data_IF_580527203391
#
_entry.id   IF_580527203391
#
_cell.length_a   1.000
_cell.length_b   1.000
_cell.length_c   1.000
_cell.angle_alpha   90.00
_cell.angle_beta   90.00
_cell.angle_gamma   90.00
#
_symmetry.space_group_name_H-M   'P 1'
#
loop_
_entity.id
_entity.type
_entity.pdbx_description
1 polymer ?
#
# COMPACT_ATOMS: atom_id res chain seq x y z
N UNK A 1 -0.01 10.54 2.66
CA UNK A 1 -0.87 11.48 2.75
C UNK A 1 -0.17 12.62 3.42
N UNK A 2 0.51 12.51 4.73
CA UNK A 2 1.15 13.40 5.36
C UNK A 2 0.28 14.76 5.44
N UNK A 3 -0.78 14.60 5.27
CA UNK A 3 -1.92 16.26 6.03
C UNK A 3 -2.33 16.16 7.16
N UNK A 4 -1.86 17.19 7.79
CA UNK A 4 -1.90 17.55 9.18
C UNK A 4 -3.49 18.39 9.45
N UNK A 5 -4.45 17.80 9.06
CA UNK A 5 -5.66 18.98 9.01
C UNK A 5 -6.74 17.84 9.39
N UNK A 6 -7.24 18.15 10.51
CA UNK A 6 -9.03 17.28 10.35
C UNK A 6 -9.70 17.62 9.29
N UNK A 7 -10.00 18.58 8.82
CA UNK A 7 -10.88 18.54 7.38
C UNK A 7 -10.13 17.35 6.43
N UNK A 8 -9.12 17.64 6.45
CA UNK A 8 -8.24 16.26 4.99
C UNK A 8 -9.03 14.67 5.43
N UNK A 9 -8.61 14.60 7.14
CA UNK A 9 -8.83 13.31 7.70
C UNK A 9 -10.64 13.06 7.32
N UNK A 10 -11.81 14.35 7.64
CA UNK A 10 -13.12 13.71 7.03
C UNK A 10 -13.16 13.97 5.48
N UNK A 11 -12.58 14.10 4.82
CA UNK A 11 -13.25 13.73 3.79
C UNK A 11 -12.61 12.50 3.32
N UNK A 12 -11.37 12.32 3.75
CA UNK A 12 -10.89 11.09 3.09
C UNK A 12 -11.68 9.52 3.95
N UNK A 13 -12.21 9.84 5.57
CA UNK A 13 -13.24 9.10 5.96
C UNK A 13 -14.65 9.35 5.36
N UNK A 14 -14.97 9.96 4.54
CA UNK A 14 -16.07 10.33 3.85
C UNK A 14 -15.81 9.55 2.53
N UNK A 15 -14.85 9.54 2.00
CA UNK A 15 -14.31 8.57 0.43
C UNK A 15 -14.08 7.30 1.27
N UNK A 16 -13.84 6.92 2.16
CA UNK A 16 -13.55 5.41 2.37
C UNK A 16 -15.41 4.81 2.45
N UNK A 17 -16.35 5.62 3.29
CA UNK A 17 -17.58 5.47 3.16
C UNK A 17 -18.55 5.20 2.40
N UNK A 18 -17.94 6.25 0.95
CA UNK A 18 -18.24 5.76 -0.35
C UNK A 18 -18.18 4.43 -1.19
N UNK A 19 -16.55 3.90 -0.77
CA UNK A 19 -16.03 2.86 -1.14
C UNK A 19 -16.98 1.60 -0.58
N UNK A 20 -16.69 1.91 0.64
CA UNK A 20 -17.50 0.43 1.76
C UNK A 20 -17.85 1.25 2.79
N UNK A 21 -18.71 0.61 3.57
CA UNK A 21 -19.06 1.30 5.09
C UNK A 21 -18.15 0.60 6.21
N UNK A 22 -17.86 -1.04 5.69
CA UNK A 22 -17.38 -1.97 6.67
C UNK A 22 -15.31 -1.24 6.21
N UNK A 23 -15.30 -1.08 5.20
CA UNK A 23 -13.61 -0.83 5.37
C UNK A 23 -13.86 0.73 5.58
N UNK A 24 -14.64 1.58 5.85
CA UNK A 24 -14.50 2.79 6.67
C UNK A 24 -14.37 2.72 8.15
N UNK A 25 -15.16 1.65 8.65
CA UNK A 25 -15.07 1.29 10.14
C UNK A 25 -13.77 0.46 10.65
N UNK A 26 -12.98 -0.54 9.63
CA UNK A 26 -11.59 -1.00 9.82
C UNK A 26 -10.87 0.18 9.66
N UNK A 27 -11.12 0.96 8.87
CA UNK A 27 -9.89 1.99 8.88
C UNK A 27 -10.13 3.25 10.19
N UNK A 28 -11.16 3.34 10.26
CA UNK A 28 -10.68 4.12 12.10
C UNK A 28 -10.66 3.48 13.05
N UNK A 29 -10.83 1.92 13.29
CA UNK A 29 -10.49 1.31 13.79
C UNK A 29 -8.38 1.10 14.06
N UNK A 30 -7.46 1.84 13.33
CA UNK A 30 -6.00 2.24 13.38
C UNK A 30 -5.41 1.42 12.61
N UNK A 31 -6.12 0.57 11.06
CA UNK A 31 -5.51 -0.52 10.19
C UNK A 31 -6.08 0.12 9.15
N UNK A 32 -5.50 1.05 7.97
CA UNK A 32 -5.45 0.66 6.80
C UNK A 32 -5.63 -1.04 5.99
N UNK A 33 -6.79 -1.30 4.94
CA UNK A 33 -7.40 -1.98 4.63
C UNK A 33 -6.59 -3.14 4.07
N UNK A 34 -5.23 -3.86 4.59
CA UNK A 34 -4.56 -4.81 3.48
C UNK A 34 -5.44 -6.45 5.07
N UNK A 35 -5.26 -6.37 5.75
CA UNK A 35 -5.98 -7.32 6.27
C UNK A 35 -7.38 -7.50 5.63
N UNK A 36 -7.89 -6.21 5.60
CA UNK A 36 -9.58 -5.92 5.04
C UNK A 36 -9.20 -6.78 3.12
N UNK A 37 -8.26 -6.45 2.55
CA UNK A 37 -8.03 -6.68 1.16
C UNK A 37 -8.31 -8.40 0.95
N UNK A 38 -6.80 -8.73 1.94
CA UNK A 38 -6.75 -10.30 1.74
C UNK A 38 -7.75 -11.06 2.32
N UNK A 39 -8.62 -11.08 3.89
CA UNK A 39 -9.34 -11.91 3.79
C UNK A 39 -10.78 -11.13 3.53
N UNK A 40 -10.76 -10.09 3.26
CA UNK A 40 -12.41 -10.01 2.87
C UNK A 40 -13.04 -10.92 1.66
N UNK A 41 -12.73 -11.72 0.17
CA UNK A 41 -12.93 -12.06 -0.31
C UNK A 41 -12.99 -13.53 -0.31
N UNK A 42 -12.72 -13.72 0.73
CA UNK A 42 -12.93 -15.31 1.30
C UNK A 42 -14.29 -15.77 2.36
N UNK A 43 -14.30 -14.34 2.73
CA UNK A 43 -15.61 -14.46 4.08
C UNK A 43 -16.26 -13.58 3.72
N UNK A 44 -17.72 -13.22 4.27
CA UNK A 44 -18.72 -12.10 3.64
C UNK A 44 -17.91 -10.44 3.74
N UNK A 45 -18.65 -9.85 3.32
CA UNK A 45 -17.96 -8.49 3.48
C UNK A 45 -18.17 -7.66 4.93
N UNK A 46 -19.30 -8.40 5.78
CA UNK A 46 -18.81 -8.07 6.88
C UNK A 46 -18.77 -9.14 8.00
N UNK A 47 -17.07 -9.22 8.42
CA UNK A 47 -17.00 -10.55 9.42
C UNK A 47 -16.32 -9.56 10.86
N UNK A 48 -17.19 -9.90 11.62
CA UNK A 48 -16.90 -8.96 12.77
C UNK A 48 -15.47 -9.51 13.72
N UNK A 49 -15.43 -10.61 13.85
CA UNK A 49 -14.33 -11.15 14.04
C UNK A 49 -13.00 -10.54 13.64
N UNK A 50 -12.91 -10.13 12.46
CA UNK A 50 -11.34 -9.72 12.09
C UNK A 50 -11.63 -8.99 12.64
N UNK A 51 -12.49 -7.59 13.63
CA UNK A 51 -11.98 -6.46 14.14
C UNK A 51 -11.00 -7.08 15.12
N UNK A 52 -11.05 -8.08 15.71
CA UNK A 52 -10.15 -8.59 16.88
C UNK A 52 -8.42 -8.27 16.00
N UNK A 53 -7.95 -9.12 15.60
CA UNK A 53 -6.73 -9.15 15.00
C UNK A 53 -6.39 -7.28 14.22
N UNK A 54 -7.35 -6.41 13.99
CA UNK A 54 -7.40 -5.39 13.63
C UNK A 54 -7.18 -4.48 15.02
N UNK A 55 -7.98 -4.65 16.22
CA UNK A 55 -7.37 -3.67 17.12
C UNK A 55 -5.88 -4.15 17.50
N UNK A 56 -5.54 -5.36 18.25
CA UNK A 56 -4.47 -6.01 18.42
C UNK A 56 -3.27 -5.31 17.36
N UNK A 57 -3.44 -5.45 15.91
CA UNK A 57 -2.55 -4.72 15.29
C UNK A 57 -2.24 -3.27 15.36
N UNK A 58 -3.33 -2.33 15.41
CA UNK A 58 -3.22 -1.16 15.36
C UNK A 58 -2.79 -0.94 17.37
N UNK A 59 -2.79 -1.55 17.96
CA UNK A 59 -2.30 -1.29 19.40
C UNK A 59 -0.95 -1.69 19.67
N UNK A 60 -0.37 -2.63 18.29
CA UNK A 60 1.23 -2.53 18.00
C UNK A 60 2.06 -1.59 17.49
N UNK A 61 1.29 -1.05 16.88
CA UNK A 61 1.46 -0.26 15.95
C UNK A 61 2.58 0.92 16.29
N UNK A 62 1.78 1.73 17.17
CA UNK A 62 2.49 2.78 18.22
C UNK A 62 3.95 2.10 19.13
N UNK A 63 3.98 0.50 19.35
CA UNK A 63 4.65 0.23 19.90
C UNK A 63 6.03 -0.37 18.68
N UNK A 64 5.93 -0.58 17.64
CA UNK A 64 6.92 -0.39 16.55
C UNK A 64 7.04 1.00 15.91
N UNK A 65 6.36 1.64 15.92
CA UNK A 65 6.42 3.12 15.26
C UNK A 65 7.73 3.57 16.30
N UNK A 66 7.18 3.69 17.71
CA UNK A 66 8.33 3.90 18.98
C UNK A 66 9.88 3.36 18.77
N UNK A 67 9.65 1.92 18.61
CA UNK A 67 11.05 1.00 18.56
C UNK A 67 12.22 1.92 16.51
N UNK A 68 11.05 2.18 15.55
CA UNK A 68 11.59 2.47 14.64
C UNK A 68 11.55 3.91 14.87
N UNK A 69 11.07 4.44 15.46
CA UNK A 69 11.43 6.11 15.68
C UNK A 69 13.19 6.18 16.37
N UNK A 70 13.24 5.72 17.39
CA UNK A 70 14.34 5.38 17.68
C UNK A 70 15.75 5.30 17.47
N UNK A 71 15.52 4.23 15.99
CA UNK A 71 16.46 3.73 15.29
C UNK A 71 16.90 4.80 14.52
N UNK A 72 15.39 5.60 13.86
CA UNK A 72 15.68 6.49 12.62
C UNK A 72 15.71 8.21 12.99
N UNK A 73 15.82 8.01 14.31
CA UNK A 73 16.20 9.55 14.67
C UNK A 73 17.49 9.39 14.75
N UNK A 74 18.39 8.83 14.67
CA UNK A 74 19.90 8.56 14.59
C UNK A 74 20.20 9.57 13.28
N UNK A 75 19.50 9.31 11.75
CA UNK A 75 19.40 9.78 10.61
C UNK A 75 18.62 11.22 10.36
N UNK A 76 17.97 11.34 11.46
CA UNK A 76 16.87 12.45 11.01
C UNK A 76 15.69 12.10 10.01
N UNK A 77 15.61 10.56 10.30
CA UNK A 77 14.66 10.17 9.16
C UNK A 77 13.03 10.12 10.07
N UNK A 78 12.08 10.26 9.22
CA UNK A 78 10.90 10.01 9.19
C UNK A 78 10.46 7.94 9.53
N UNK A 79 9.43 7.48 10.42
CA UNK A 79 9.19 6.56 10.10
C UNK A 79 7.77 6.08 9.12
N UNK A 80 7.46 6.92 8.69
CA UNK A 80 6.39 6.77 7.20
C UNK A 80 5.40 5.62 8.04
N UNK A 81 5.11 4.73 6.94
CA UNK A 81 4.13 3.80 6.68
C UNK A 81 4.79 2.20 7.05
N UNK A 82 6.24 2.21 7.29
CA UNK A 82 6.94 0.97 7.98
C UNK A 82 6.33 0.29 9.38
N UNK A 83 5.94 1.15 10.38
CA UNK A 83 5.34 0.32 11.24
C UNK A 83 3.87 -0.16 10.62
N UNK A 84 3.53 0.22 10.15
CA UNK A 84 2.12 -0.74 9.28
C UNK A 84 2.41 -2.01 8.42
N UNK A 85 3.51 -1.88 7.55
CA UNK A 85 3.93 -2.38 6.48
C UNK A 85 4.27 -3.52 7.28
N UNK A 86 5.02 -4.02 8.71
CA UNK A 86 5.56 -4.85 9.21
C UNK A 86 4.66 -5.27 10.28
N UNK A 87 3.83 -4.99 10.55
CA UNK A 87 2.72 -5.24 11.23
C UNK A 87 1.82 -6.65 10.15
N UNK A 88 1.59 -5.55 9.41
CA UNK A 88 0.70 -6.41 7.95
C UNK A 88 1.48 -7.51 7.39
N UNK A 89 2.77 -7.39 6.87
CA UNK A 89 3.32 -8.15 6.25
C UNK A 89 3.31 -9.62 7.71
N UNK A 90 3.93 -9.23 8.69
CA UNK A 90 3.52 -10.06 10.12
C UNK A 90 2.24 -11.23 10.02
N UNK A 91 1.23 -10.17 10.04
CA UNK A 91 -0.33 -11.01 9.93
C UNK A 91 -0.61 -11.84 8.80
N UNK A 92 -0.13 -11.42 7.89
CA UNK A 92 -0.66 -12.12 6.36
C UNK A 92 0.46 -13.33 6.47
N UNK A 93 1.76 -13.49 7.08
CA UNK A 93 2.53 -14.20 7.58
C UNK A 93 1.87 -15.22 8.81
N UNK A 94 1.75 -14.55 9.59
CA UNK A 94 1.06 -15.51 10.95
C UNK A 94 -0.35 -16.40 10.82
N UNK A 95 -0.66 -15.60 9.98
CA UNK A 95 -2.41 -16.15 9.66
C UNK A 95 -1.99 -17.24 8.55
N UNK A 96 -1.74 -17.10 7.05
CA UNK A 96 -1.59 -17.82 6.06
C UNK A 96 -2.86 -18.14 5.32
N UNK A 97 -2.49 -18.54 4.21
CA UNK A 97 -3.59 -18.95 2.80
C UNK A 97 -4.44 -20.19 3.75
N UNK A 98 -3.85 -21.01 4.35
CA UNK A 98 -4.57 -22.43 5.23
C UNK A 98 -5.60 -22.12 6.37
N UNK A 99 -5.51 -20.54 6.90
CA UNK A 99 -6.05 -20.57 8.37
C UNK A 99 -7.46 -21.26 8.37
N UNK A 100 -8.13 -21.51 9.17
CA UNK A 100 -9.54 -21.82 9.35
C UNK A 100 -10.34 -20.13 9.56
N UNK A 101 -9.94 -19.91 10.90
CA UNK A 101 -10.56 -18.61 11.46
C UNK A 101 -10.38 -17.55 10.82
N UNK A 102 -8.92 -17.29 9.96
CA UNK A 102 -8.64 -16.12 9.03
C UNK A 102 -8.33 -16.28 7.64
N UNK A 103 -9.03 -17.36 7.01
CA UNK A 103 -8.65 -17.53 5.36
C UNK A 103 -8.21 -16.09 4.48
N UNK A 104 -7.00 -16.68 4.15
CA UNK A 104 -6.34 -15.04 3.23
C UNK A 104 -6.04 -15.41 1.65
N UNK A 105 -6.61 -14.38 0.70
CA UNK A 105 -6.18 -14.29 -0.62
C UNK A 105 -4.63 -15.50 -0.87
N UNK A 106 -4.95 -16.40 -1.17
CA UNK A 106 -3.34 -17.16 -2.46
C UNK A 106 -2.89 -15.94 -3.04
N UNK A 107 -1.54 -15.33 -2.77
CA UNK A 107 -1.01 -14.31 -3.44
C UNK A 107 0.18 -15.99 -4.19
N UNK A 108 -0.19 -16.05 -5.56
CA UNK A 108 1.08 -16.71 -6.53
C UNK A 108 1.69 -16.23 -7.46
N UNK A 109 2.76 -16.26 -7.14
CA UNK A 109 4.39 -15.61 -7.99
C UNK A 109 3.48 -16.10 -9.75
N UNK A 110 3.54 -14.89 -10.48
CA UNK A 110 3.72 -15.44 -11.95
C UNK A 110 4.35 -16.41 -12.47
N UNK A 111 4.11 -17.41 -12.90
CA UNK A 111 4.88 -18.69 -13.37
C UNK A 111 4.70 -18.31 -15.13
N UNK A 112 3.77 -17.63 -15.80
CA UNK A 112 3.92 -17.47 -16.91
C UNK A 112 3.94 -16.53 -17.28
N UNK A 113 4.84 -15.89 -18.77
CA UNK A 113 4.86 -14.38 -19.17
C UNK A 113 3.14 -14.77 -20.23
N UNK A 114 2.76 -13.41 -20.39
CA UNK A 114 1.75 -12.90 -21.54
C UNK A 114 2.49 -13.50 -22.69
N UNK A 115 1.60 -14.07 -23.80
CA UNK A 115 2.21 -13.91 -25.22
C UNK A 115 2.12 -12.96 -25.75
N UNK A 116 2.79 -11.61 -25.89
CA UNK A 116 2.44 -10.38 -26.37
C UNK A 116 2.84 -10.12 -27.72
N UNK A 117 2.11 -10.27 -28.75
CA UNK A 117 2.57 -9.99 -30.65
C UNK A 117 2.93 -8.88 -30.59
N UNK A 118 4.47 -8.70 -30.64
CA UNK A 118 5.46 -7.14 -31.14
C UNK A 118 4.58 -6.34 -31.81
N UNK A 119 3.90 -6.42 -32.62
CA UNK A 119 2.84 -5.43 -33.37
C UNK A 119 1.86 -4.80 -32.76
N UNK A 120 1.39 -4.80 -31.31
CA UNK A 120 0.30 -4.08 -30.60
C UNK A 120 0.88 -2.89 -29.81
N UNK A 121 2.74 -2.70 -29.75
CA UNK A 121 3.32 -1.85 -28.56
C UNK A 121 3.01 -0.30 -29.04
N UNK A 122 2.19 0.46 -28.61
CA UNK A 122 1.89 2.15 -28.97
C UNK A 122 2.29 2.84 -27.77
N UNK A 123 1.77 4.10 -27.69
CA UNK A 123 2.73 4.50 -26.91
C UNK A 123 2.51 5.03 -25.46
N UNK A 124 1.55 4.30 -24.11
CA UNK A 124 2.06 4.27 -23.17
C UNK A 124 3.17 3.51 -22.16
N UNK A 125 4.28 3.71 -22.66
CA UNK A 125 5.41 3.23 -22.81
C UNK A 125 6.57 2.65 -22.27
N UNK A 126 5.82 3.07 -20.92
CA UNK A 126 6.94 2.98 -19.42
C UNK A 126 5.97 1.50 -18.44
N UNK A 127 4.49 1.50 -18.11
CA UNK A 127 3.62 0.55 -17.68
C UNK A 127 4.02 -0.93 -18.31
N UNK A 128 3.63 -0.54 -19.72
CA UNK A 128 4.15 -1.12 -20.95
C UNK A 128 5.29 -2.14 -20.97
N UNK A 129 6.13 -1.38 -20.77
CA UNK A 129 7.81 -1.73 -21.02
C UNK A 129 8.05 -2.81 -19.95
N UNK A 130 7.19 -3.45 -19.20
CA UNK A 130 7.39 -3.99 -18.20
C UNK A 130 6.43 -5.08 -18.07
N UNK A 131 5.30 -5.19 -19.18
CA UNK A 131 4.37 -6.28 -19.45
C UNK A 131 3.20 -6.66 -17.98
N UNK A 132 2.85 -5.69 -17.62
CA UNK A 132 1.97 -5.19 -16.07
C UNK A 132 0.68 -5.80 -16.87
N UNK A 133 -0.03 -6.65 -16.36
CA UNK A 133 -1.82 -6.58 -17.11
C UNK A 133 -2.88 -5.29 -16.69
N UNK A 134 -2.97 -5.33 -17.75
CA UNK A 134 -3.66 -3.40 -18.08
C UNK A 134 -5.05 -3.60 -16.99
N UNK A 135 -5.11 -4.49 -16.73
CA UNK A 135 -6.33 -4.71 -15.24
C UNK A 135 -5.68 -4.18 -14.16
N UNK A 136 -4.68 -4.36 -13.60
CA UNK A 136 -3.42 -3.76 -12.44
C UNK A 136 -3.14 -2.45 -12.47
N UNK A 137 -3.15 -1.43 -13.75
CA UNK A 137 -2.91 -0.32 -13.92
C UNK A 137 -4.29 0.75 -13.94
N UNK A 138 -5.71 -0.12 -14.18
CA UNK A 138 -6.66 0.42 -14.21
C UNK A 138 -7.32 0.13 -12.65
N UNK A 139 -6.44 -1.18 -11.95
CA UNK A 139 -6.83 -1.03 -10.25
C UNK A 139 -6.04 0.33 -9.33
N UNK A 140 -4.92 0.72 -9.85
CA UNK A 140 -4.16 2.06 -9.53
C UNK A 140 -3.18 1.12 -8.44
N UNK A 141 -3.01 -0.23 -8.87
CA UNK A 141 -2.34 -0.94 -7.82
C UNK A 141 -0.63 -0.52 -8.20
N UNK A 142 -0.58 -0.12 -9.55
CA UNK A 142 1.14 0.27 -9.49
C UNK A 142 1.15 1.92 -9.11
N UNK A 143 0.66 2.89 -8.63
CA UNK A 143 0.40 4.29 -8.70
C UNK A 143 0.71 4.38 -7.31
N UNK A 144 -0.17 3.84 -6.30
CA UNK A 144 -0.76 4.77 -5.14
C UNK A 144 1.04 4.56 -4.73
N UNK A 145 1.93 3.65 -4.41
CA UNK A 145 3.17 3.93 -3.89
C UNK A 145 4.05 5.67 -4.27
N UNK A 146 4.05 5.67 -6.06
CA UNK A 146 4.64 6.16 -6.81
C UNK A 146 3.77 8.16 -6.45
N UNK A 147 2.63 7.65 -5.66
CA UNK A 147 1.88 9.15 -5.60
C UNK A 147 2.17 9.74 -3.96
N UNK A 148 2.80 8.46 -2.90
CA UNK A 148 2.88 8.62 -1.44
C UNK A 148 4.33 9.28 -1.59
N UNK A 149 5.95 8.54 -2.44
CA UNK A 149 6.96 9.28 -2.64
C UNK A 149 7.06 10.28 -3.33
N UNK A 150 6.20 11.02 -4.24
CA UNK A 150 6.37 12.32 -5.03
C UNK A 150 5.56 13.22 -4.19
N UNK A 151 4.91 12.97 -3.27
CA UNK A 151 4.06 13.52 -2.42
C UNK A 151 5.46 14.07 -1.17
N UNK A 152 6.08 13.02 -0.89
CA UNK A 152 6.99 13.03 0.35
C UNK A 152 8.29 13.62 -0.02
N UNK A 153 8.77 13.43 -1.28
CA UNK A 153 9.78 14.21 -2.02
C UNK A 153 9.62 15.75 -2.22
N UNK A 154 8.35 15.72 -2.46
CA UNK A 154 7.96 16.89 -3.37
C UNK A 154 7.71 18.47 -2.35
N UNK A 155 8.07 18.73 -1.61
CA UNK A 155 8.00 19.56 -0.46
C UNK A 155 7.40 19.11 0.58
N UNK A 156 6.97 18.25 1.07
CA UNK A 156 7.14 17.62 2.73
C UNK A 156 8.47 17.23 3.60
N UNK A 157 9.28 16.64 2.85
CA UNK A 157 10.43 16.52 3.57
C UNK A 157 11.84 17.00 3.22
N UNK A 158 11.43 17.39 1.88
CA UNK A 158 12.48 18.41 0.79
C UNK A 158 11.88 19.36 0.98
N UNK A 159 12.32 20.49 0.96
CA UNK A 159 12.56 21.94 0.49
C UNK A 159 11.91 21.90 -1.14
N UNK A 160 10.67 22.82 -1.59
CA UNK A 160 10.49 22.63 -3.29
C UNK A 160 11.32 23.25 -3.75
N UNK A 161 11.99 22.84 -4.28
CA UNK A 161 12.83 23.53 -5.38
C UNK A 161 12.83 22.73 -7.00
N UNK A 162 13.23 23.37 -7.72
CA UNK A 162 13.24 22.52 -9.28
C UNK A 162 14.23 21.00 -9.45
N UNK A 163 14.83 21.22 -8.20
CA UNK A 163 16.18 20.21 -8.03
C UNK A 163 14.86 18.91 -7.97
N UNK A 164 14.40 19.49 -6.26
CA UNK A 164 13.76 18.37 -5.67
C UNK A 164 12.33 18.02 -6.37
N UNK A 165 11.91 18.61 -7.54
CA UNK A 165 11.10 18.18 -8.07
C UNK A 165 11.39 17.77 -9.42
N UNK A 166 12.47 17.46 -9.78
CA UNK A 166 12.69 16.22 -10.45
C UNK A 166 13.53 15.32 -9.89
N UNK A 167 13.81 15.12 -8.71
CA UNK A 167 14.10 14.07 -7.84
C UNK A 167 12.70 13.40 -7.64
N UNK A 168 11.72 13.84 -7.11
CA UNK A 168 10.27 13.78 -6.84
C UNK A 168 9.90 12.83 -8.66
N UNK A 169 9.76 13.55 -9.46
CA UNK A 169 9.92 12.68 -10.74
C UNK A 169 10.54 11.20 -10.81
N UNK A 170 11.40 11.24 -10.83
CA UNK A 170 12.29 10.75 -10.60
C UNK A 170 12.66 9.27 -9.95
N UNK A 171 11.89 9.72 -8.78
CA UNK A 171 11.93 8.54 -7.45
C UNK A 171 10.12 8.15 -7.65
N UNK A 172 9.47 8.58 -8.36
CA UNK A 172 8.10 8.14 -8.68
C UNK A 172 8.34 7.17 -9.51
N UNK A 173 8.87 7.57 -10.84
CA UNK A 173 9.44 6.09 -11.91
C UNK A 173 9.60 5.29 -11.30
N UNK A 174 10.79 5.37 -10.94
CA UNK A 174 11.94 4.26 -9.98
C UNK A 174 10.82 3.72 -9.08
N UNK A 175 10.20 3.47 -8.26
CA UNK A 175 9.31 3.03 -7.25
C UNK A 175 8.33 2.62 -8.40
N UNK A 176 7.76 2.53 -9.58
CA UNK A 176 6.92 2.66 -10.23
C UNK A 176 7.81 0.81 -10.85
N UNK A 177 9.12 0.90 -10.88
CA UNK A 177 10.07 0.11 -11.97
C UNK A 177 10.50 -1.37 -10.67
N UNK A 178 10.49 -0.74 -9.32
CA UNK A 178 10.89 -1.78 -8.50
C UNK A 178 10.13 -2.31 -8.28
N UNK A 179 8.27 -2.48 -8.10
CA UNK A 179 7.47 -3.32 -8.22
C UNK A 179 7.45 -4.25 -8.94
N UNK A 180 7.81 -4.29 -10.29
CA UNK A 180 8.15 -5.02 -11.13
C UNK A 180 9.21 -6.51 -11.10
N UNK A 181 10.48 -5.97 -10.21
CA UNK A 181 11.16 -6.81 -9.87
C UNK A 181 10.40 -8.22 -8.90
N UNK A 182 10.05 -7.84 -7.86
CA UNK A 182 9.38 -8.46 -7.00
C UNK A 182 8.00 -9.64 -7.71
N UNK A 183 7.36 -9.34 -8.67
CA UNK A 183 6.65 -9.92 -9.40
C UNK A 183 6.89 -10.81 -10.55
N UNK A 184 8.49 -10.85 -10.61
CA UNK A 184 8.96 -11.33 -11.73
C UNK A 184 9.69 -12.21 -11.33
N UNK A 185 10.31 -12.43 -9.78
CA UNK A 185 10.82 -13.18 -8.68
C UNK A 185 10.10 -14.42 -8.55
#
# INVERSE_FOLDING_TARGET
>A
MFVNNPLGGLIIFAGLILQNRWRALNGFVGTFPTGDIVCIPLKSAIYWWLLLPNIFMSMACPIVSSALASINSRWDLPVFTLPFNILVCLHVVATGHYNHHFPQLLFQPRTSMHNLTWSELDYPKVSLALAAPFQNIYFGLWGYNCVLACIAIGGMFYALTWQTHLLAVACGRFITGYFLSFLIM
#
